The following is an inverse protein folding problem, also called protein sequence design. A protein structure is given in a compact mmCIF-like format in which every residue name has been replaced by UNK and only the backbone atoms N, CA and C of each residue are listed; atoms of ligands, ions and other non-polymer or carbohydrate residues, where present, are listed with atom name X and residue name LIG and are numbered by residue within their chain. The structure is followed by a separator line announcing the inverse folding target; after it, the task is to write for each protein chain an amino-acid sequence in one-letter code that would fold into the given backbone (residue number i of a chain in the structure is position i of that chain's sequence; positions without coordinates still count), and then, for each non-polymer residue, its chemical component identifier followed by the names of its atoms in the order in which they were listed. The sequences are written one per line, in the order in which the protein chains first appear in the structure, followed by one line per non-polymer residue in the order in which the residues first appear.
data_IF_206705608708
#
_entry.id   IF_206705608708
#
_cell.length_a   1.000
_cell.length_b   1.000
_cell.length_c   1.000
_cell.angle_alpha   90.00
_cell.angle_beta   90.00
_cell.angle_gamma   90.00
#
_symmetry.space_group_name_H-M   'P 1'
#
loop_
_entity.id
_entity.type
_entity.pdbx_description
1 polymer ?
#
# COMPACT_ATOMS: atom_id res chain seq x y z
N UNK A 1 66.49 12.54 4.34
CA UNK A 1 65.11 12.35 4.14
C UNK A 1 64.91 14.06 4.33
N UNK A 2 64.21 14.08 2.65
CA UNK A 2 63.04 14.17 2.20
C UNK A 2 61.50 14.17 3.09
N UNK A 3 61.16 15.61 2.72
CA UNK A 3 60.65 16.06 1.30
C UNK A 3 59.95 17.09 1.58
N UNK A 4 60.19 17.90 0.48
CA UNK A 4 59.65 19.16 -0.20
C UNK A 4 58.59 19.03 -1.23
N UNK A 5 57.56 19.63 -1.13
CA UNK A 5 56.90 19.60 -1.38
C UNK A 5 55.60 20.97 -1.29
N UNK A 6 55.34 22.21 -1.65
CA UNK A 6 55.79 23.20 -3.11
C UNK A 6 54.21 22.87 -3.48
N UNK A 7 53.23 24.17 -2.98
CA UNK A 7 52.24 24.17 -3.92
C UNK A 7 52.86 24.82 -5.25
N UNK A 8 51.67 24.85 -6.26
CA UNK A 8 51.94 26.03 -7.15
C UNK A 8 50.15 26.28 -7.39
N UNK A 9 50.00 27.72 -7.61
CA UNK A 9 48.69 27.80 -8.11
C UNK A 9 49.32 28.24 -9.43
N UNK A 10 48.63 27.46 -10.51
CA UNK A 10 48.57 27.51 -12.07
C UNK A 10 47.15 27.54 -12.40
N UNK A 11 46.02 28.65 -12.49
CA UNK A 11 46.09 29.71 -13.54
C UNK A 11 45.41 28.66 -14.78
N UNK A 12 44.51 29.50 -15.03
CA UNK A 12 43.66 30.08 -16.32
C UNK A 12 43.78 29.04 -17.39
N UNK A 13 42.36 28.38 -17.74
CA UNK A 13 41.42 28.23 -18.90
C UNK A 13 42.38 28.10 -20.16
N UNK A 14 42.01 26.65 -21.12
CA UNK A 14 41.49 26.79 -21.96
C UNK A 14 41.11 25.30 -22.33
N UNK A 15 39.41 25.48 -22.37
CA UNK A 15 39.48 24.48 -23.38
C UNK A 15 37.42 24.32 -22.51
N UNK A 16 36.68 24.82 -22.98
CA UNK A 16 35.14 24.49 -22.78
C UNK A 16 35.18 23.07 -23.39
N UNK A 17 34.31 22.56 -22.49
CA UNK A 17 33.63 21.31 -22.91
C UNK A 17 32.09 21.27 -22.85
N UNK A 18 31.34 22.13 -23.09
CA UNK A 18 29.67 21.53 -22.94
C UNK A 18 29.49 20.39 -23.29
N UNK A 19 28.96 19.81 -22.45
CA UNK A 19 28.06 18.60 -22.37
C UNK A 19 28.64 17.06 -21.80
N UNK A 20 27.46 16.18 -21.25
CA UNK A 20 26.45 16.39 -20.23
C UNK A 20 26.58 15.71 -19.26
N UNK A 21 25.83 16.42 -18.02
CA UNK A 21 25.76 15.82 -17.26
C UNK A 21 24.64 14.79 -17.37
N UNK A 22 25.30 13.39 -17.50
CA UNK A 22 24.74 12.14 -17.52
C UNK A 22 24.71 11.96 -16.32
N UNK A 23 23.54 12.17 -15.36
CA UNK A 23 23.50 11.31 -14.32
C UNK A 23 22.93 9.64 -14.65
N UNK A 24 23.78 9.46 -14.14
CA UNK A 24 23.38 7.50 -14.28
C UNK A 24 22.54 7.63 -13.04
N UNK A 25 21.46 8.13 -13.24
CA UNK A 25 20.28 7.62 -12.37
C UNK A 25 19.90 6.38 -12.81
N UNK A 26 20.30 5.59 -12.55
CA UNK A 26 19.91 4.00 -13.08
C UNK A 26 18.51 3.91 -12.89
N UNK A 27 17.42 4.16 -13.90
CA UNK A 27 16.57 4.14 -14.36
C UNK A 27 15.76 2.57 -14.15
N UNK A 28 14.61 3.13 -13.10
CA UNK A 28 13.37 2.57 -13.70
C UNK A 28 13.76 1.25 -13.34
N UNK A 29 13.86 0.47 -12.29
CA UNK A 29 13.45 -0.32 -11.81
C UNK A 29 12.08 -0.21 -11.17
N UNK A 30 11.55 1.01 -11.82
CA UNK A 30 9.89 0.71 -10.36
C UNK A 30 9.74 -0.58 -11.70
N UNK A 31 9.67 -1.59 -10.64
CA UNK A 31 8.79 -2.64 -11.18
C UNK A 31 7.42 -2.32 -11.32
N UNK A 32 6.81 -2.99 -12.50
CA UNK A 32 5.56 -2.76 -12.12
C UNK A 32 5.08 -3.30 -10.79
N UNK A 33 5.07 -2.63 -9.58
CA UNK A 33 4.58 -3.00 -8.51
C UNK A 33 3.04 -3.38 -8.63
N UNK A 34 2.39 -4.21 -9.56
CA UNK A 34 0.76 -4.64 -9.60
C UNK A 34 0.65 -4.16 -8.03
N UNK A 35 0.32 -3.50 -8.01
CA UNK A 35 -0.30 -3.29 -6.34
C UNK A 35 -1.20 -4.37 -6.49
N UNK A 36 -1.64 -5.40 -5.32
CA UNK A 36 -2.25 -6.16 -4.80
C UNK A 36 -3.41 -6.16 -5.14
N UNK A 37 -3.89 -6.49 -5.95
CA UNK A 37 -5.53 -6.64 -6.02
C UNK A 37 -6.17 -7.66 -5.03
N UNK A 38 -7.31 -7.00 -4.48
CA UNK A 38 -8.07 -8.04 -3.47
C UNK A 38 -7.93 -9.39 -3.85
N UNK A 39 -8.13 -10.32 -5.02
CA UNK A 39 -8.65 -11.20 -5.76
C UNK A 39 -6.91 -12.15 -5.03
N UNK A 40 -6.03 -11.62 -5.25
CA UNK A 40 -4.38 -12.19 -5.08
C UNK A 40 -3.90 -11.35 -4.03
N UNK A 41 -4.35 -10.54 -2.97
CA UNK A 41 -3.48 -10.23 -2.05
C UNK A 41 -3.51 -11.26 -0.76
N UNK A 42 -3.07 -11.52 0.36
CA UNK A 42 -2.96 -12.55 1.19
C UNK A 42 -2.96 -11.57 2.16
N UNK A 43 -3.84 -11.91 3.45
CA UNK A 43 -3.72 -11.01 4.70
C UNK A 43 -2.59 -10.31 5.17
N UNK A 44 -1.37 -11.23 5.28
CA UNK A 44 -0.21 -10.34 5.50
C UNK A 44 0.32 -9.29 4.38
N UNK A 45 -0.76 -9.01 3.43
CA UNK A 45 0.08 -7.84 2.01
C UNK A 45 -0.78 -6.86 2.68
N UNK A 46 -2.17 -7.36 2.97
CA UNK A 46 -3.39 -6.12 3.27
C UNK A 46 -3.28 -5.39 4.62
N UNK A 47 -2.47 -5.91 5.35
CA UNK A 47 -1.77 -5.71 6.93
C UNK A 47 -0.91 -4.43 6.65
N UNK A 48 0.14 -4.84 5.58
CA UNK A 48 1.07 -4.16 4.93
C UNK A 48 0.79 -2.86 4.85
N UNK A 49 -0.14 -2.92 3.53
CA UNK A 49 -0.61 -1.85 3.05
C UNK A 49 -1.52 -0.95 3.96
N UNK A 50 -1.75 -1.43 4.75
CA UNK A 50 -2.80 -0.52 6.10
C UNK A 50 -2.33 0.03 7.12
N UNK A 51 -0.86 -0.55 7.21
CA UNK A 51 0.36 -0.18 7.99
C UNK A 51 0.54 1.15 7.44
N UNK A 52 1.17 0.68 6.37
CA UNK A 52 1.83 2.01 5.35
C UNK A 52 0.60 3.38 5.51
N UNK A 53 -0.53 2.91 4.93
CA UNK A 53 -1.22 4.33 5.22
C UNK A 53 -1.41 4.95 6.90
N UNK A 54 -1.57 3.76 7.88
CA UNK A 54 -1.70 4.45 9.17
C UNK A 54 -0.35 5.48 9.12
N UNK A 55 0.82 4.65 8.58
CA UNK A 55 2.03 5.49 9.21
C UNK A 55 2.26 6.68 8.27
N UNK A 56 1.48 7.02 7.11
CA UNK A 56 1.45 8.31 6.46
C UNK A 56 0.08 9.27 6.96
N UNK A 57 -0.34 8.76 8.36
CA UNK A 57 -1.52 9.56 8.68
C UNK A 57 -2.88 9.77 8.08
N UNK A 58 -3.10 7.71 7.41
CA UNK A 58 -4.24 7.78 6.94
C UNK A 58 -4.53 8.80 5.55
N UNK A 59 -2.94 9.34 5.14
CA UNK A 59 -3.66 9.99 3.48
C UNK A 59 -2.81 9.23 2.19
N UNK A 60 -2.93 9.91 0.74
CA UNK A 60 -2.12 9.56 0.21
C UNK A 60 -2.74 7.79 -0.05
N UNK A 61 -2.10 6.75 -1.56
CA UNK A 61 -2.52 5.98 -2.46
C UNK A 61 -2.34 5.09 -1.20
N UNK A 62 -1.86 4.59 0.01
CA UNK A 62 -1.69 3.60 0.80
C UNK A 62 -3.06 3.71 1.92
N UNK A 63 -3.67 4.58 1.91
CA UNK A 63 -4.56 4.55 2.88
C UNK A 63 -5.76 4.30 2.20
N UNK A 64 -5.65 4.58 0.81
CA UNK A 64 -6.80 4.67 -0.26
C UNK A 64 -6.88 3.02 -0.88
N UNK A 65 -5.89 2.48 -0.71
CA UNK A 65 -5.77 1.16 -1.23
C UNK A 65 -5.98 0.18 0.12
N UNK A 66 -5.65 0.47 1.43
CA UNK A 66 -6.90 -0.15 2.83
C UNK A 66 -7.72 0.07 2.97
N UNK A 67 -8.15 1.23 2.50
CA UNK A 67 -9.90 1.16 2.37
C UNK A 67 -10.53 0.28 1.16
N UNK A 68 -9.98 0.27 -0.37
CA UNK A 68 -10.51 -0.56 -0.92
C UNK A 68 -10.37 -1.96 -1.05
N UNK A 69 -9.01 -2.90 -0.27
CA UNK A 69 -8.80 -3.88 -0.21
C UNK A 69 -9.62 -4.46 1.14
N UNK A 70 -10.27 -3.90 2.41
CA UNK A 70 -10.70 -4.15 3.22
C UNK A 70 -12.59 -3.92 3.24
N UNK A 71 -12.74 -2.72 2.31
CA UNK A 71 -14.51 -2.33 1.77
C UNK A 71 -14.23 -2.34 0.64
N UNK A 72 -14.17 -3.85 -0.37
CA UNK A 72 -14.53 -4.14 -1.50
C UNK A 72 -15.57 -3.38 -1.62
N UNK A 73 -15.78 -2.98 -2.98
CA UNK A 73 -17.27 -2.22 -3.65
C UNK A 73 -17.72 -3.26 -4.20
N UNK A 74 -17.69 -4.52 -4.44
CA UNK A 74 -18.27 -5.83 -4.72
C UNK A 74 -19.73 -5.91 -4.35
N UNK A 75 -20.11 -4.88 -3.09
CA UNK A 75 -20.93 -5.29 -1.93
C UNK A 75 -22.06 -4.33 -1.93
N UNK A 76 -22.48 -3.47 -2.93
CA UNK A 76 -23.38 -3.18 -3.49
C UNK A 76 -24.68 -4.26 -2.95
N UNK A 77 -26.00 -3.81 -2.79
CA UNK A 77 -26.73 -4.64 -2.33
C UNK A 77 -27.26 -5.61 -3.47
N UNK A 78 -26.54 -6.26 -4.69
CA UNK A 78 -27.18 -6.59 -5.66
C UNK A 78 -26.59 -8.47 -5.88
N UNK A 79 -25.91 -8.24 -5.29
CA UNK A 79 -24.45 -9.22 -5.85
C UNK A 79 -24.70 -10.28 -4.41
N UNK A 80 -25.59 -12.00 -5.28
CA UNK A 80 -25.37 -13.10 -4.67
C UNK A 80 -24.63 -13.65 -4.86
N UNK A 81 -24.01 -13.27 -3.74
CA UNK A 81 -22.91 -14.64 -2.89
C UNK A 81 -23.60 -15.34 -2.20
N UNK A 82 -22.36 -16.33 -1.27
CA UNK A 82 -23.02 -17.09 -0.40
C UNK A 82 -22.34 -16.44 1.21
N UNK A 83 -21.96 -15.10 1.19
CA UNK A 83 -21.58 -14.31 2.28
C UNK A 83 -21.81 -12.86 2.33
N UNK A 84 -23.40 -12.67 2.64
CA UNK A 84 -23.82 -11.11 2.14
C UNK A 84 -23.64 -10.34 3.41
N UNK A 85 -22.89 -9.41 3.39
CA UNK A 85 -22.91 -8.71 4.51
C UNK A 85 -23.44 -7.13 4.73
N UNK A 86 -23.91 -6.30 5.18
CA UNK A 86 -24.80 -5.36 4.97
C UNK A 86 -23.61 -4.06 5.82
N UNK A 87 -22.87 -3.25 5.02
CA UNK A 87 -22.62 -2.00 6.01
C UNK A 87 -23.84 -0.65 6.05
N UNK A 88 -24.05 -0.72 7.63
CA UNK A 88 -25.26 0.35 7.81
C UNK A 88 -24.74 1.41 7.35
N UNK A 89 -25.74 2.13 6.54
CA UNK A 89 -25.11 3.48 6.06
C UNK A 89 -24.40 4.66 6.59
N UNK A 90 -25.03 4.39 8.35
CA UNK A 90 -24.23 5.16 9.19
C UNK A 90 -23.08 4.98 9.51
N UNK A 91 -22.61 4.02 8.82
CA UNK A 91 -21.39 3.68 10.19
C UNK A 91 -19.79 3.98 8.90
N UNK A 92 -19.31 4.49 9.95
CA UNK A 92 -18.16 5.84 9.19
C UNK A 92 -16.96 4.73 8.46
N UNK A 93 -16.57 5.15 7.51
CA UNK A 93 -15.21 4.24 6.51
C UNK A 93 -14.41 3.90 7.31
N UNK A 94 -14.01 4.93 8.14
CA UNK A 94 -12.57 4.56 8.73
C UNK A 94 -12.66 3.84 9.71
N UNK A 95 -14.20 3.53 10.80
CA UNK A 95 -14.07 2.83 11.80
C UNK A 95 -14.31 1.32 10.97
N UNK A 96 -15.13 1.18 10.32
CA UNK A 96 -15.34 -0.01 9.41
C UNK A 96 -13.93 -0.59 9.09
N UNK A 97 -13.08 -0.04 8.06
CA UNK A 97 -11.64 -0.38 8.24
C UNK A 97 -10.96 -0.81 9.09
N UNK A 98 -10.92 0.16 10.35
CA UNK A 98 -10.43 -0.42 11.53
C UNK A 98 -10.96 -1.01 11.91
N UNK A 99 -12.18 -1.90 12.13
CA UNK A 99 -12.61 -3.24 12.32
C UNK A 99 -12.13 -4.03 11.62
N UNK A 100 -12.17 -4.07 10.52
CA UNK A 100 -11.90 -5.25 9.36
C UNK A 100 -10.43 -5.32 9.37
N UNK A 101 -8.97 -4.62 9.89
CA UNK A 101 -7.93 -4.76 10.17
C UNK A 101 -7.56 -5.03 11.49
N UNK A 102 -8.23 -4.77 12.31
CA UNK A 102 -8.09 -5.38 13.74
C UNK A 102 -8.32 -6.84 13.55
N UNK A 103 -9.70 -6.97 13.16
CA UNK A 103 -9.89 -8.59 12.86
C UNK A 103 -8.87 -9.44 11.92
N UNK A 104 -8.20 -8.49 11.02
CA UNK A 104 -6.72 -9.36 10.25
C UNK A 104 -6.02 -9.43 10.88
N UNK A 105 -5.53 -8.57 11.59
CA UNK A 105 -4.29 -8.75 12.43
C UNK A 105 -4.73 -9.52 13.60
N UNK A 106 -5.79 -10.28 14.11
CA UNK A 106 -6.17 -11.21 14.82
C UNK A 106 -6.33 -12.75 14.16
N UNK A 107 -5.88 -13.00 13.27
CA UNK A 107 -6.58 -13.88 12.11
C UNK A 107 -5.22 -15.18 12.09
N UNK A 108 -5.01 -16.12 12.10
CA UNK A 108 -4.09 -17.04 12.58
C UNK A 108 -3.48 -16.81 11.61
N UNK A 109 -3.67 -17.50 10.16
CA UNK A 109 -3.16 -17.32 8.71
C UNK A 109 -3.03 -16.33 7.71
N UNK A 110 -1.63 -15.77 8.18
CA UNK A 110 -1.34 -14.96 7.50
C UNK A 110 -0.84 -14.39 5.80
N UNK A 111 -0.80 -16.00 5.28
CA UNK A 111 -0.93 -16.24 4.02
C UNK A 111 -2.03 -16.72 3.23
N UNK A 112 -2.88 -16.77 4.23
CA UNK A 112 -4.59 -17.26 3.87
C UNK A 112 -4.74 -15.97 2.58
N UNK A 113 -5.82 -16.26 1.66
CA UNK A 113 -6.30 -15.11 0.69
C UNK A 113 -7.27 -14.34 1.49
N UNK A 114 -6.68 -12.99 1.13
CA UNK A 114 -7.03 -11.97 1.70
C UNK A 114 -9.31 -11.76 1.31
N UNK A 115 -9.44 -12.01 -0.08
CA UNK A 115 -10.94 -11.66 -0.54
C UNK A 115 -11.33 -12.84 0.43
N UNK A 116 -11.14 -13.99 0.40
CA UNK A 116 -12.23 -15.13 1.29
C UNK A 116 -12.14 -14.86 2.55
N UNK A 117 -10.86 -14.37 3.62
CA UNK A 117 -10.98 -13.44 4.61
C UNK A 117 -11.93 -12.52 5.15
N UNK A 118 -11.47 -11.30 4.32
CA UNK A 118 -11.90 -10.33 4.42
C UNK A 118 -13.80 -10.09 4.31
N UNK A 119 -14.20 -10.97 3.66
CA UNK A 119 -15.65 -11.19 3.19
C UNK A 119 -16.57 -12.37 4.36
N UNK A 120 -15.45 -12.99 5.07
CA UNK A 120 -15.85 -13.80 6.39
C UNK A 120 -16.15 -13.10 7.49
N UNK A 121 -15.32 -11.96 7.45
CA UNK A 121 -14.94 -10.96 8.87
C UNK A 121 -16.43 -9.79 8.24
N UNK A 122 -16.31 -9.48 7.29
CA UNK A 122 -17.46 -8.54 7.01
C UNK A 122 -18.92 -9.43 7.20
N UNK A 123 -19.35 -10.37 7.30
CA UNK A 123 -20.58 -11.28 7.37
C UNK A 123 -20.26 -11.17 8.38
N UNK A 124 -19.62 -11.71 9.51
CA UNK A 124 -19.50 -11.40 10.77
C UNK A 124 -19.78 -9.92 11.11
N UNK A 125 -19.32 -9.56 11.13
CA UNK A 125 -19.20 -7.56 11.65
C UNK A 125 -20.40 -7.08 11.14
N UNK A 126 -20.75 -6.86 10.19
CA UNK A 126 -21.85 -6.63 9.63
C UNK A 126 -23.19 -7.46 9.10
N UNK A 127 -23.80 -8.24 9.52
CA UNK A 127 -24.56 -9.34 9.04
C UNK A 127 -25.71 -8.87 8.44
N UNK A 128 -26.35 -8.82 7.83
CA UNK A 128 -27.54 -8.69 6.42
C UNK A 128 -28.61 -8.69 7.80
N UNK A 129 -30.07 -8.50 7.86
CA UNK A 129 -30.90 -8.05 8.19
C UNK A 129 -31.79 -9.41 7.75
N UNK A 130 -32.48 -10.75 7.99
CA UNK A 130 -33.75 -11.11 7.43
C UNK A 130 -34.08 -10.52 6.27
N UNK A 131 -34.70 -11.06 5.46
CA UNK A 131 -35.42 -10.66 4.43
C UNK A 131 -37.08 -10.68 5.35
#
# INVERSE_FOLDING_TARGET
MNRVVSWPQAALACCLVIVPIATAIPGNARGEQTAPTLATATVAEVLAVCTRGQQQGNTGAAAAACVLLTLPCDCQPQRAGPRRWCLPGAEPTDRAVTRVVSALDQHPWPDARADSVIAAILAELYPCPPP
#
